data_IF_868481822541
#
_entry.id   IF_868481822541
#
_cell.length_a   1.000
_cell.length_b   1.000
_cell.length_c   1.000
_cell.angle_alpha   90.00
_cell.angle_beta   90.00
_cell.angle_gamma   90.00
#
_symmetry.space_group_name_H-M   'P 1'
#
loop_
_entity.id
_entity.type
_entity.pdbx_description
1 polymer ?
#
# COMPACT_ATOMS: atom_id res chain seq x y z
N UNK A 1 4.84 14.03 34.31
CA UNK A 1 6.07 12.52 33.69
C UNK A 1 6.13 12.93 32.11
N UNK A 2 7.05 12.93 31.53
CA UNK A 2 7.06 13.14 29.87
C UNK A 2 6.50 11.87 29.13
N UNK A 3 5.53 12.49 28.48
CA UNK A 3 5.22 11.58 27.47
C UNK A 3 6.28 11.41 25.98
N UNK A 4 5.43 10.06 25.46
CA UNK A 4 6.47 10.06 23.92
C UNK A 4 6.23 11.25 23.03
N UNK A 5 4.86 12.46 23.43
CA UNK A 5 4.41 13.65 22.47
C UNK A 5 5.73 14.74 23.18
N UNK A 6 6.30 14.56 23.79
CA UNK A 6 7.57 15.51 24.42
C UNK A 6 8.45 15.33 24.09
N UNK A 7 9.02 13.67 23.26
CA UNK A 7 10.10 14.38 22.16
C UNK A 7 10.20 14.55 21.08
N UNK A 8 11.31 15.12 20.39
CA UNK A 8 11.80 16.13 18.96
C UNK A 8 11.52 14.69 18.22
N UNK A 9 11.09 15.86 16.99
CA UNK A 9 10.24 14.41 16.00
C UNK A 9 11.42 13.24 15.26
N UNK A 10 13.07 13.97 15.48
CA UNK A 10 13.68 13.30 15.10
C UNK A 10 14.04 11.82 15.87
N UNK A 11 13.42 11.67 17.07
CA UNK A 11 14.31 10.80 18.20
C UNK A 11 12.86 9.41 18.18
N UNK A 12 11.65 10.53 17.53
CA UNK A 12 10.25 9.57 17.51
C UNK A 12 10.73 8.84 16.25
N UNK A 13 10.81 9.65 14.89
CA UNK A 13 11.39 9.14 13.91
C UNK A 13 12.73 7.81 13.71
N UNK A 14 13.61 8.01 14.80
CA UNK A 14 14.69 7.30 15.17
C UNK A 14 14.09 5.92 15.73
N UNK A 15 12.84 5.70 16.53
CA UNK A 15 12.52 4.52 17.64
C UNK A 15 11.77 4.30 15.80
N UNK A 16 10.44 4.96 15.21
CA UNK A 16 10.41 4.15 14.18
C UNK A 16 11.26 3.11 13.15
N UNK A 17 12.36 4.06 12.57
CA UNK A 17 13.48 3.02 12.20
C UNK A 17 13.46 1.98 12.83
N UNK A 18 14.05 1.80 14.34
CA UNK A 18 14.28 0.64 15.07
C UNK A 18 13.47 -0.45 14.87
N UNK A 19 12.43 0.30 15.33
CA UNK A 19 11.06 -1.15 15.45
C UNK A 19 10.88 -1.11 13.81
N UNK A 20 11.63 -1.17 12.68
CA UNK A 20 11.01 -1.52 11.53
C UNK A 20 12.58 -1.78 10.59
N UNK A 21 12.89 -3.01 10.81
CA UNK A 21 14.29 -3.42 10.33
C UNK A 21 13.87 -3.77 9.05
N UNK A 22 14.24 -3.83 7.86
CA UNK A 22 13.70 -4.09 6.56
C UNK A 22 14.80 -5.68 6.64
N UNK A 23 13.89 -6.52 6.83
CA UNK A 23 14.09 -7.88 6.32
C UNK A 23 15.38 -7.60 5.32
N UNK A 24 16.01 -9.14 4.62
CA UNK A 24 16.61 -9.26 3.19
C UNK A 24 15.79 -9.45 2.04
N UNK A 25 14.80 -9.68 2.48
CA UNK A 25 13.27 -9.54 1.46
C UNK A 25 13.16 -8.34 1.31
N UNK A 26 13.48 -7.16 1.66
CA UNK A 26 12.76 -6.09 1.32
C UNK A 26 11.45 -5.62 2.56
N UNK A 27 10.81 -6.80 2.88
CA UNK A 27 9.79 -6.50 3.91
C UNK A 27 10.14 -5.83 5.64
N UNK A 28 9.10 -4.72 6.05
CA UNK A 28 9.68 -4.33 6.88
C UNK A 28 8.98 -5.35 7.71
N UNK A 29 10.08 -5.80 9.06
CA UNK A 29 9.59 -6.06 10.71
C UNK A 29 8.48 -4.88 11.05
N UNK A 30 8.02 -5.35 11.71
CA UNK A 30 6.87 -4.23 12.90
C UNK A 30 5.78 -3.48 12.16
N UNK A 31 5.52 -3.62 11.05
CA UNK A 31 4.29 -2.80 9.89
C UNK A 31 3.56 -2.88 11.22
N UNK A 32 2.66 -3.84 11.83
CA UNK A 32 1.97 -3.92 12.47
C UNK A 32 1.92 -3.08 13.98
N UNK A 33 2.90 -3.02 14.76
CA UNK A 33 3.40 -2.38 15.59
C UNK A 33 3.46 -0.61 15.11
N UNK A 34 3.83 -0.02 13.74
CA UNK A 34 3.73 0.92 13.05
C UNK A 34 2.43 1.68 13.01
N UNK A 35 1.54 0.12 12.49
CA UNK A 35 -0.04 0.56 12.52
C UNK A 35 -0.79 1.31 13.64
N UNK A 36 -0.27 0.24 14.97
CA UNK A 36 -1.00 0.40 16.22
C UNK A 36 -0.11 1.84 16.76
N UNK A 37 1.15 2.20 16.18
CA UNK A 37 1.38 3.56 16.86
C UNK A 37 0.56 4.74 16.13
N UNK A 38 0.41 4.61 15.44
CA UNK A 38 -0.79 5.70 14.91
C UNK A 38 -1.70 5.75 15.57
N UNK A 39 -2.19 4.70 16.08
CA UNK A 39 -3.65 5.20 16.78
C UNK A 39 -3.51 5.33 18.28
N UNK A 40 -2.18 5.78 18.29
CA UNK A 40 -1.86 6.52 19.87
C UNK A 40 -1.82 7.95 19.54
N UNK A 41 -1.81 8.49 18.65
CA UNK A 41 -1.91 10.27 18.70
C UNK A 41 -1.98 10.53 17.07
N UNK A 42 -2.58 11.66 17.18
CA UNK A 42 -2.48 12.61 15.57
C UNK A 42 -0.76 12.38 15.02
N UNK A 43 -0.35 13.34 16.55
CA UNK A 43 1.09 13.26 15.81
C UNK A 43 2.14 12.33 15.81
N UNK A 44 1.72 10.71 16.27
CA UNK A 44 2.53 9.70 15.91
C UNK A 44 1.83 9.70 14.21
N UNK A 45 0.70 9.78 14.62
CA UNK A 45 -0.14 9.09 12.89
C UNK A 45 0.42 10.42 11.41
N UNK A 46 1.18 11.09 12.32
CA UNK A 46 0.97 12.01 10.94
C UNK A 46 3.06 12.21 10.62
N UNK A 47 3.70 11.40 11.91
CA UNK A 47 5.01 10.81 11.96
C UNK A 47 5.58 9.28 11.25
N UNK A 48 4.61 8.83 11.54
CA UNK A 48 4.57 7.42 10.96
C UNK A 48 4.13 6.82 9.55
N UNK A 49 2.87 7.60 9.92
CA UNK A 49 2.38 7.80 8.41
C UNK A 49 2.95 7.71 7.04
N UNK A 50 3.67 8.65 6.80
CA UNK A 50 4.98 8.88 5.54
C UNK A 50 6.05 7.49 5.54
N UNK A 51 6.50 7.02 6.81
CA UNK A 51 7.14 5.91 6.86
C UNK A 51 6.39 4.59 6.26
N UNK A 52 5.05 4.65 6.84
CA UNK A 52 4.68 2.95 6.39
C UNK A 52 4.19 3.24 4.92
N UNK A 53 4.00 4.32 4.51
CA UNK A 53 2.99 4.47 3.45
C UNK A 53 4.25 5.19 1.73
N UNK A 54 6.09 5.04 2.45
CA UNK A 54 6.38 5.43 1.61
C UNK A 54 6.45 4.80 0.35
N UNK A 55 6.48 3.42 0.79
CA UNK A 55 5.91 2.08 -0.39
C UNK A 55 4.75 1.58 -0.42
N UNK A 56 3.84 1.95 -1.69
CA UNK A 56 3.18 1.30 -2.13
C UNK A 56 3.18 -0.39 -3.06
N UNK A 57 2.39 -1.47 -2.52
CA UNK A 57 2.17 -2.43 -2.93
C UNK A 57 1.08 -2.95 -3.59
N UNK A 58 0.53 -2.75 -4.90
CA UNK A 58 -0.50 -3.31 -5.25
C UNK A 58 -0.84 -4.36 -5.73
N UNK A 59 -1.40 -5.96 -5.08
CA UNK A 59 -0.64 -7.15 -5.62
C UNK A 59 -2.48 -7.60 -5.56
N UNK A 60 -2.52 -8.08 -7.08
CA UNK A 60 -3.73 -8.55 -7.56
C UNK A 60 -3.47 -10.02 -8.17
N UNK A 61 -2.64 -10.98 -7.47
CA UNK A 61 -2.14 -12.12 -7.36
C UNK A 61 -3.01 -12.98 -6.61
N UNK A 62 -3.91 -12.64 -6.34
CA UNK A 62 -5.17 -13.63 -5.68
C UNK A 62 -6.80 -12.86 -6.43
N UNK A 63 -6.38 -12.59 -7.52
CA UNK A 63 -7.69 -12.07 -8.52
C UNK A 63 -8.85 -13.24 -8.23
N UNK A 64 -8.13 -14.70 -8.40
CA UNK A 64 -8.48 -16.07 -8.74
C UNK A 64 -10.02 -16.47 -7.65
N UNK A 65 -11.00 -15.51 -7.44
CA UNK A 65 -11.99 -15.21 -6.24
C UNK A 65 -13.20 -16.76 -6.23
N UNK A 66 -12.38 -18.13 -6.44
CA UNK A 66 -12.93 -19.21 -6.50
C UNK A 66 -12.06 -20.06 -5.10
N UNK A 67 -10.86 -19.65 -5.00
CA UNK A 67 -10.09 -20.34 -3.49
C UNK A 67 -10.42 -19.07 -2.96
N UNK A 68 -10.38 -18.20 -2.53
CA UNK A 68 -10.44 -17.66 -1.42
C UNK A 68 -11.40 -15.86 -1.06
N UNK A 69 -11.97 -16.03 -0.49
CA UNK A 69 -12.53 -14.44 0.39
C UNK A 69 -11.19 -14.01 0.16
N UNK A 70 -10.66 -13.06 -0.86
CA UNK A 70 -9.84 -12.72 -0.88
C UNK A 70 -9.24 -11.48 -0.40
N UNK A 71 -8.52 -10.77 0.52
CA UNK A 71 -8.51 -9.23 1.23
C UNK A 71 -7.83 -8.60 0.05
N UNK A 72 -6.72 -8.90 -0.18
CA UNK A 72 -5.77 -8.28 -1.04
C UNK A 72 -6.33 -7.10 -2.29
N UNK A 73 -7.01 -8.46 -3.10
CA UNK A 73 -7.27 -7.96 -4.49
C UNK A 73 -8.67 -6.38 -3.90
N UNK A 74 -9.50 -6.84 -3.19
CA UNK A 74 -10.22 -5.78 -2.59
C UNK A 74 -10.03 -5.12 -1.95
N UNK A 75 -8.93 -5.16 -1.32
CA UNK A 75 -7.96 -3.71 -1.04
C UNK A 75 -7.33 -3.03 -1.63
N UNK A 76 -6.95 -3.41 -2.98
CA UNK A 76 -6.24 -2.37 -3.76
C UNK A 76 -7.25 -1.92 -4.45
N UNK A 77 -8.86 -2.49 -4.82
CA UNK A 77 -9.82 -1.88 -5.38
C UNK A 77 -10.07 -0.66 -4.80
N UNK A 78 -10.02 -0.77 -3.29
CA UNK A 78 -10.10 0.37 -2.30
C UNK A 78 -9.13 0.97 -2.39
N UNK A 79 -7.65 0.82 -2.37
CA UNK A 79 -6.60 2.47 -2.67
C UNK A 79 -6.71 2.64 -4.10
N UNK A 80 -7.27 2.24 -5.23
CA UNK A 80 -7.35 2.69 -6.44
C UNK A 80 -8.53 3.87 -6.28
N UNK A 81 -9.44 3.13 -5.97
CA UNK A 81 -10.81 4.55 -5.57
C UNK A 81 -10.23 5.25 -4.43
N UNK A 82 -9.87 5.37 -3.45
CA UNK A 82 -9.31 6.15 -2.23
C UNK A 82 -8.04 6.98 -3.39
N UNK A 83 -7.12 6.97 -3.75
CA UNK A 83 -6.59 7.39 -4.65
C UNK A 83 -7.01 8.38 -5.61
N UNK A 84 -7.50 7.42 -6.86
CA UNK A 84 -8.38 8.13 -8.17
C UNK A 84 -9.45 9.75 -7.37
N UNK A 85 -10.17 9.26 -6.63
CA UNK A 85 -11.32 10.15 -5.88
C UNK A 85 -10.55 11.44 -4.85
N UNK A 86 -9.35 10.98 -4.46
CA UNK A 86 -8.71 11.78 -3.83
C UNK A 86 -9.02 12.23 -2.29
N UNK A 87 -10.09 11.00 -1.98
CA UNK A 87 -10.19 10.81 -0.93
C UNK A 87 -9.32 10.25 0.46
N UNK A 88 -8.22 10.01 0.10
CA UNK A 88 -7.59 9.76 1.36
C UNK A 88 -5.93 10.49 0.78
N UNK A 89 -5.24 11.37 2.15
CA UNK A 89 -3.92 11.64 2.15
C UNK A 89 -3.09 10.36 2.44
N UNK A 90 -3.72 9.60 3.09
CA UNK A 90 -2.48 8.35 3.79
C UNK A 90 -0.95 8.25 2.74
N UNK A 91 -1.47 8.19 1.38
CA UNK A 91 -0.51 7.77 0.31
C UNK A 91 0.22 9.27 -0.18
N UNK A 92 0.09 10.26 0.35
CA UNK A 92 0.33 11.21 -0.18
C UNK A 92 1.87 11.17 -0.27
N UNK A 93 3.04 10.93 0.67
CA UNK A 93 4.43 10.54 0.65
C UNK A 93 4.98 9.23 0.20
N UNK A 94 4.03 8.86 -0.52
CA UNK A 94 4.30 7.41 -1.57
C UNK A 94 5.40 7.61 -2.61
N UNK A 95 6.73 7.30 -2.36
CA UNK A 95 7.73 7.33 -3.34
C UNK A 95 8.14 6.32 -4.38
N UNK A 96 7.39 5.17 -4.19
CA UNK A 96 7.43 3.83 -5.01
C UNK A 96 6.20 3.44 -4.98
N UNK A 97 5.83 2.68 -6.13
CA UNK A 97 4.52 2.22 -6.45
C UNK A 97 5.41 0.66 -7.11
N UNK A 98 4.64 -0.31 -6.45
CA UNK A 98 5.05 -1.91 -7.01
C UNK A 98 3.37 -2.15 -7.37
N UNK A 99 3.33 -2.30 -8.86
CA UNK A 99 2.05 -2.73 -9.44
C UNK A 99 2.04 -4.56 -10.15
N UNK A 100 1.19 -5.40 -9.63
CA UNK A 100 1.20 -7.15 -9.56
C UNK A 100 0.41 -7.43 -10.22
N UNK A 101 0.37 -6.85 -11.71
CA UNK A 101 -0.91 -6.81 -12.00
C UNK A 101 -1.21 -8.41 -13.20
N UNK A 102 -0.33 -8.97 -12.71
CA UNK A 102 0.01 -10.51 -13.86
C UNK A 102 -0.98 -11.80 -14.17
N UNK A 103 -1.64 -12.06 -13.04
CA UNK A 103 -2.46 -13.07 -12.81
C UNK A 103 -3.88 -11.52 -13.37
N UNK A 104 -4.15 -11.03 -13.04
CA UNK A 104 -5.15 -10.32 -13.75
C UNK A 104 -4.80 -9.95 -15.04
N UNK A 105 -3.90 -9.73 -15.80
CA UNK A 105 -3.98 -9.42 -17.02
C UNK A 105 -3.86 -10.77 -18.04
N UNK A 106 -2.76 -11.52 -17.85
CA UNK A 106 -2.23 -12.51 -18.34
C UNK A 106 -3.13 -13.67 -18.10
N UNK A 107 -3.86 -14.08 -17.44
CA UNK A 107 -4.95 -15.43 -17.49
C UNK A 107 -6.41 -15.27 -18.41
N UNK A 108 -6.53 -15.94 -19.28
CA UNK A 108 -7.61 -16.24 -19.91
C UNK A 108 -8.73 -16.14 -19.21
N UNK A 109 -8.80 -16.32 -18.30
CA UNK A 109 -9.86 -16.08 -16.99
C UNK A 109 -10.89 -15.38 -17.40
N UNK A 110 -10.65 -14.18 -18.31
CA UNK A 110 -11.47 -12.86 -18.72
C UNK A 110 -13.01 -13.16 -18.73
N UNK A 111 -13.55 -14.91 -18.57
CA UNK A 111 -14.72 -15.23 -18.40
C UNK A 111 -15.55 -15.48 -17.09
N UNK A 112 -14.49 -15.18 -16.03
CA UNK A 112 -14.86 -15.25 -14.91
C UNK A 112 -15.70 -14.03 -14.03
N UNK A 113 -16.63 -14.24 -13.36
CA UNK A 113 -17.36 -12.87 -13.13
C UNK A 113 -16.31 -12.35 -11.73
N UNK A 114 -16.42 -10.64 -11.75
CA UNK A 114 -15.22 -10.17 -10.98
C UNK A 114 -13.94 -9.82 -11.52
N UNK A 115 -13.44 -10.86 -12.38
CA UNK A 115 -12.13 -10.71 -12.67
C UNK A 115 -12.13 -9.32 -13.79
N UNK A 116 -13.55 -9.34 -14.46
CA UNK A 116 -13.37 -8.68 -15.83
C UNK A 116 -13.76 -7.42 -15.01
N UNK A 117 -15.04 -7.36 -14.46
CA UNK A 117 -14.29 -5.61 -13.38
C UNK A 117 -13.62 -5.36 -12.82
N UNK A 118 -12.78 -5.84 -12.42
CA UNK A 118 -11.35 -5.63 -11.54
C UNK A 118 -10.27 -4.97 -12.75
N UNK A 119 -10.43 -5.79 -14.10
CA UNK A 119 -9.83 -5.39 -15.31
C UNK A 119 -10.42 -4.23 -15.32
N UNK A 120 -11.65 -3.51 -15.64
CA UNK A 120 -12.37 -2.68 -16.07
C UNK A 120 -11.50 -1.53 -15.10
N UNK A 121 -12.03 -1.61 -13.40
CA UNK A 121 -11.67 -0.67 -12.67
C UNK A 121 -10.29 -0.11 -12.84
N UNK A 122 -9.30 -1.35 -13.23
CA UNK A 122 -7.99 -0.77 -12.76
C UNK A 122 -7.75 -0.12 -14.24
N UNK A 123 -8.03 -0.30 -15.43
CA UNK A 123 -8.16 0.81 -16.51
C UNK A 123 -8.44 1.45 -16.72
N UNK A 124 -9.65 2.00 -15.83
CA UNK A 124 -10.11 3.29 -15.71
C UNK A 124 -9.63 4.18 -15.11
N UNK A 125 -8.97 3.27 -13.49
CA UNK A 125 -8.65 4.47 -12.22
C UNK A 125 -7.45 4.25 -12.10
N UNK A 126 -6.56 3.36 -12.87
CA UNK A 126 -5.07 3.35 -12.45
C UNK A 126 -4.44 4.41 -12.55
N UNK A 127 -4.64 5.45 -14.00
CA UNK A 127 -3.86 6.28 -14.51
C UNK A 127 -4.09 7.67 -13.35
N UNK A 128 -5.27 7.86 -12.98
CA UNK A 128 -5.99 8.91 -11.93
C UNK A 128 -5.39 8.66 -10.65
N UNK A 129 -5.34 7.29 -10.22
CA UNK A 129 -5.08 6.83 -8.87
C UNK A 129 -2.91 7.08 -8.58
N UNK A 130 -2.29 6.81 -9.71
CA UNK A 130 -1.34 7.17 -10.34
C UNK A 130 -0.82 8.65 -10.27
N UNK A 131 -1.49 9.65 -10.56
CA UNK A 131 -1.58 10.56 -10.78
C UNK A 131 -1.68 11.41 -9.48
N UNK A 132 -2.95 11.28 -8.62
CA UNK A 132 -2.81 11.23 -7.52
C UNK A 132 -1.40 11.19 -6.21
N UNK A 133 -0.63 10.47 -6.76
CA UNK A 133 0.96 10.28 -5.86
C UNK A 133 1.87 11.25 -6.01
N UNK A 134 1.85 12.84 -5.56
CA UNK A 134 2.30 13.33 -6.18
C UNK A 134 4.14 13.64 -6.16
N UNK A 135 4.61 12.39 -4.86
CA UNK A 135 5.91 12.53 -4.59
C UNK A 135 6.16 10.88 -5.03
N UNK A 136 5.74 10.47 -5.75
CA UNK A 136 5.86 9.13 -6.63
C UNK A 136 7.57 9.90 -7.88
N UNK A 137 8.47 8.32 -7.28
CA UNK A 137 9.62 8.41 -8.07
C UNK A 137 10.05 7.50 -8.34
N UNK A 138 9.30 6.44 -8.41
CA UNK A 138 9.35 5.20 -9.16
C UNK A 138 8.10 4.34 -9.11
N UNK A 139 8.47 3.68 -10.28
CA UNK A 139 6.80 2.83 -10.41
C UNK A 139 7.54 1.45 -10.87
N UNK A 140 7.24 0.01 -10.64
CA UNK A 140 7.57 -1.10 -10.84
C UNK A 140 6.54 -1.87 -11.19
N UNK A 141 6.87 -2.54 -12.40
CA UNK A 141 5.78 -3.63 -12.59
C UNK A 141 6.42 -5.26 -12.30
N UNK A 142 5.75 -5.66 -11.33
CA UNK A 142 6.92 -6.80 -10.91
C UNK A 142 5.72 -7.74 -11.32
N UNK A 143 6.69 -9.31 -11.95
CA UNK A 143 5.54 -10.12 -11.97
C UNK A 143 5.80 -10.86 -10.56
N UNK A 144 4.16 -11.41 -10.67
CA UNK A 144 4.48 -12.43 -9.15
C UNK A 144 5.67 -13.04 -8.91
N UNK A 145 5.94 -12.93 -7.69
CA UNK A 145 7.53 -13.75 -6.86
C UNK A 145 6.38 -15.21 -6.83
N UNK A 146 6.92 -16.31 -7.71
CA UNK A 146 6.69 -17.51 -7.62
C UNK A 146 6.78 -17.99 -6.97
N UNK A 147 5.45 -18.37 -6.20
CA UNK A 147 5.14 -19.48 -4.68
C UNK A 147 6.19 -21.04 -4.90
#
# INVERSE_FOLDING_TARGET
MPTLEDLPIEIILEVVKFSTPINPTGDRIGKDDLCNLRLVSSRLNETVSPVLFMALRLDFDDADIYESTAPDSLRCQEIIHALADGSTRAFKHTRRLSLCTQKLFWTENDRRPGVAELKQLVIEKIFDAVSALKDLRTVTYAPSPGK
#
